data_IF_457234561400
#
_entry.id   IF_457234561400
#
_cell.length_a   1.000
_cell.length_b   1.000
_cell.length_c   1.000
_cell.angle_alpha   90.00
_cell.angle_beta   90.00
_cell.angle_gamma   90.00
#
_symmetry.space_group_name_H-M   'P 1'
#
loop_
_entity.id
_entity.type
_entity.pdbx_description
1 polymer ?
#
# COMPACT_ATOMS: atom_id res chain seq x y z
N UNK A 1 -17.40 34.97 45.79
CA UNK A 1 -17.20 33.69 45.78
C UNK A 1 -18.17 33.12 44.74
N UNK A 2 -17.11 32.06 43.63
CA UNK A 2 -16.43 31.04 43.30
C UNK A 2 -15.68 31.26 42.10
N UNK A 3 -14.04 31.34 41.93
CA UNK A 3 -13.17 30.39 41.10
C UNK A 3 -13.67 30.32 39.84
N UNK A 4 -13.03 31.05 39.09
CA UNK A 4 -12.60 30.99 37.80
C UNK A 4 -11.45 29.42 37.64
N UNK A 5 -11.78 28.64 37.33
CA UNK A 5 -11.04 27.24 36.61
C UNK A 5 -10.75 27.45 35.04
N UNK A 6 -9.32 28.28 34.87
CA UNK A 6 -8.35 28.21 34.11
C UNK A 6 -7.73 26.66 33.54
N UNK A 7 -7.96 26.48 32.69
CA UNK A 7 -6.83 25.37 31.68
C UNK A 7 -6.76 23.84 32.09
N UNK A 8 -6.50 22.86 30.97
CA UNK A 8 -5.34 22.80 30.40
C UNK A 8 -6.05 21.56 29.71
N UNK A 9 -6.75 21.40 28.41
CA UNK A 9 -6.61 20.20 27.78
C UNK A 9 -5.20 20.53 26.58
N UNK A 10 -4.43 19.86 26.68
CA UNK A 10 -2.79 19.65 26.23
C UNK A 10 -3.38 19.26 25.14
N UNK A 11 -3.14 19.90 23.58
CA UNK A 11 -3.46 19.46 22.78
C UNK A 11 -2.23 18.15 22.38
N UNK A 12 -3.05 16.86 21.76
CA UNK A 12 -1.81 16.25 21.18
C UNK A 12 -2.50 15.77 19.76
N UNK A 13 -2.27 17.01 18.81
CA UNK A 13 -2.59 16.59 17.26
C UNK A 13 -1.11 16.30 17.10
N UNK A 14 -0.86 14.39 17.03
CA UNK A 14 -0.21 13.99 16.35
C UNK A 14 -0.27 14.35 14.69
N UNK A 15 0.27 15.38 14.22
CA UNK A 15 0.29 15.58 13.22
C UNK A 15 1.16 14.53 12.35
N UNK A 16 1.05 13.00 11.89
CA UNK A 16 1.85 12.66 11.33
C UNK A 16 1.85 13.45 9.29
N UNK A 17 2.99 14.24 9.42
CA UNK A 17 3.25 14.55 8.32
C UNK A 17 4.43 15.01 8.27
N UNK A 18 4.75 13.90 8.22
CA UNK A 18 6.54 13.41 7.53
C UNK A 18 7.12 11.94 6.79
N UNK A 19 5.81 11.73 5.95
CA UNK A 19 6.72 10.58 4.88
C UNK A 19 5.71 10.80 3.32
N UNK A 20 6.12 11.45 3.05
CA UNK A 20 5.13 11.60 1.25
C UNK A 20 6.08 12.29 0.71
N UNK A 21 7.31 13.35 1.18
CA UNK A 21 7.82 14.09 0.03
C UNK A 21 8.50 13.94 -0.74
N UNK A 22 9.37 12.51 -0.06
CA UNK A 22 10.34 11.31 -1.02
C UNK A 22 10.04 11.05 -2.46
N UNK A 23 8.66 10.14 -2.31
CA UNK A 23 7.85 9.91 -3.05
C UNK A 23 6.89 10.80 -4.19
N UNK A 24 6.90 11.83 -3.56
CA UNK A 24 6.03 12.90 -4.45
C UNK A 24 7.24 14.04 -5.75
N UNK A 25 8.50 13.60 -5.77
CA UNK A 25 9.88 14.15 -6.04
C UNK A 25 10.17 13.40 -7.14
N UNK A 26 10.36 11.71 -6.72
CA UNK A 26 10.45 10.30 -7.43
C UNK A 26 9.08 10.43 -8.36
N UNK A 27 7.84 10.33 -8.01
CA UNK A 27 6.97 10.52 -8.73
C UNK A 27 6.77 11.25 -9.92
N UNK A 28 7.69 12.71 -9.94
CA UNK A 28 7.51 13.52 -10.92
C UNK A 28 8.17 13.40 -12.26
N UNK A 29 9.65 12.70 -11.71
CA UNK A 29 10.19 12.35 -12.90
C UNK A 29 10.37 10.86 -13.67
N UNK A 30 9.64 9.68 -13.26
CA UNK A 30 9.42 8.89 -13.22
C UNK A 30 8.61 8.11 -14.17
N UNK A 31 8.68 8.12 -15.72
CA UNK A 31 7.60 7.62 -16.54
C UNK A 31 6.79 6.20 -15.63
N UNK A 32 7.53 5.67 -14.68
CA UNK A 32 7.22 4.19 -14.03
C UNK A 32 6.93 4.12 -13.06
N UNK A 33 6.44 3.19 -11.91
CA UNK A 33 6.34 3.17 -11.59
C UNK A 33 6.18 1.30 -10.78
N UNK A 34 6.93 0.86 -9.93
CA UNK A 34 6.73 -0.34 -9.65
C UNK A 34 5.76 -0.94 -8.11
N UNK A 35 4.83 -1.28 -8.12
CA UNK A 35 4.04 -1.78 -7.30
C UNK A 35 4.53 -3.25 -6.82
N UNK A 36 4.64 -2.86 -5.09
CA UNK A 36 5.16 -4.35 -4.50
C UNK A 36 4.49 -4.93 -4.03
N UNK A 37 3.32 -6.50 -3.98
CA UNK A 37 2.89 -7.20 -3.46
C UNK A 37 3.20 -8.16 -2.83
N UNK A 38 2.77 -8.69 -1.42
CA UNK A 38 2.66 -9.79 -1.01
C UNK A 38 1.51 -10.78 -1.10
N UNK A 39 1.50 -11.76 -0.86
CA UNK A 39 0.73 -13.13 -0.93
C UNK A 39 -0.16 -13.16 0.39
N UNK A 40 -1.17 -12.92 0.77
CA UNK A 40 -1.78 -12.89 2.01
C UNK A 40 -2.47 -13.97 2.32
N UNK A 41 -3.09 -14.71 0.98
CA UNK A 41 -4.10 -15.64 1.45
C UNK A 41 -3.45 -16.63 0.26
N UNK A 42 -3.55 -18.03 0.52
CA UNK A 42 -3.47 -19.19 -0.75
C UNK A 42 -4.20 -20.77 -0.62
N UNK A 43 -5.13 -21.23 -1.10
CA UNK A 43 -5.89 -21.99 -0.95
C UNK A 43 -4.54 -23.57 -1.42
N UNK A 44 -4.09 -22.95 -2.19
CA UNK A 44 -2.98 -23.73 -2.52
C UNK A 44 -1.52 -24.17 -2.09
N UNK A 45 -0.61 -25.19 -1.72
CA UNK A 45 0.62 -24.76 -1.19
C UNK A 45 1.09 -23.52 -1.52
N UNK A 46 2.04 -22.72 -0.60
CA UNK A 46 2.54 -21.43 -0.51
C UNK A 46 3.72 -22.18 -1.38
N UNK A 47 4.44 -22.77 -1.80
CA UNK A 47 5.13 -22.94 -2.44
C UNK A 47 5.36 -22.61 -4.27
N UNK A 48 4.08 -23.45 -4.48
CA UNK A 48 3.38 -22.84 -5.99
C UNK A 48 3.52 -21.39 -6.44
N UNK A 49 3.53 -20.66 -5.61
CA UNK A 49 3.01 -18.96 -6.10
C UNK A 49 4.01 -18.38 -5.21
N UNK A 50 4.97 -17.13 -5.78
CA UNK A 50 5.60 -16.68 -5.16
C UNK A 50 5.27 -15.75 -3.79
N UNK A 51 5.50 -15.60 -2.77
CA UNK A 51 5.41 -14.86 -1.71
C UNK A 51 5.73 -13.24 -1.74
N UNK A 52 6.43 -13.01 -3.16
CA UNK A 52 6.61 -11.55 -3.83
C UNK A 52 5.66 -11.37 -5.13
N UNK A 53 5.29 -10.34 -5.07
CA UNK A 53 4.81 -9.93 -6.64
C UNK A 53 4.96 -8.46 -7.26
N UNK A 54 5.76 -8.19 -8.19
CA UNK A 54 5.75 -6.88 -9.10
C UNK A 54 5.03 -6.70 -9.80
N UNK A 55 4.42 -5.19 -10.05
CA UNK A 55 3.79 -4.67 -11.23
C UNK A 55 4.32 -3.68 -11.67
N UNK A 56 5.05 -3.16 -13.08
CA UNK A 56 5.19 -2.16 -13.48
C UNK A 56 4.05 -1.54 -14.07
N UNK A 57 4.06 -0.42 -13.67
CA UNK A 57 2.48 0.75 -14.21
C UNK A 57 2.81 2.03 -14.39
N UNK A 58 2.61 2.75 -15.67
CA UNK A 58 2.76 4.34 -15.21
C UNK A 58 2.66 4.95 -14.18
N UNK A 59 3.55 6.13 -14.24
CA UNK A 59 3.43 6.72 -12.76
C UNK A 59 1.85 7.44 -12.78
N UNK A 60 1.06 7.83 -13.57
CA UNK A 60 -0.57 7.86 -13.93
C UNK A 60 -1.29 6.98 -13.27
N UNK A 61 -1.08 6.09 -13.17
CA UNK A 61 -1.68 4.56 -12.94
C UNK A 61 -1.83 4.12 -11.82
N UNK A 62 -2.97 3.94 -11.03
CA UNK A 62 -3.17 3.61 -10.07
C UNK A 62 -2.58 2.33 -9.08
N UNK A 63 -1.60 1.70 -8.38
CA UNK A 63 -1.81 0.53 -8.27
C UNK A 63 -2.79 -0.22 -7.86
N UNK A 64 -2.93 -1.39 -7.84
CA UNK A 64 -4.88 -2.05 -7.99
C UNK A 64 -4.20 -2.00 -6.54
N UNK A 65 -5.14 -1.57 -5.13
CA UNK A 65 -4.62 -2.40 -3.59
C UNK A 65 -4.43 -3.40 -3.58
N UNK A 66 -5.23 -4.59 -4.17
CA UNK A 66 -4.94 -6.13 -4.60
C UNK A 66 -5.39 -6.81 -5.99
N UNK A 67 -5.02 -7.99 -5.55
CA UNK A 67 -5.72 -8.68 -6.99
C UNK A 67 -5.92 -10.40 -6.63
N UNK A 68 -7.03 -10.49 -7.65
CA UNK A 68 -7.24 -12.19 -7.28
C UNK A 68 -6.70 -12.97 -7.77
N UNK A 69 -5.36 -13.48 -7.65
CA UNK A 69 -4.41 -15.26 -8.03
C UNK A 69 -5.75 -15.78 -8.69
N UNK A 70 -6.18 -16.29 -9.63
CA UNK A 70 -7.17 -17.59 -10.37
C UNK A 70 -5.87 -18.30 -11.01
N UNK A 71 -6.61 -19.49 -10.41
CA UNK A 71 -6.40 -20.80 -11.04
C UNK A 71 -6.15 -20.75 -12.59
N UNK A 72 -5.70 -21.01 -13.42
CA UNK A 72 -5.24 -21.20 -15.05
C UNK A 72 -6.39 -21.56 -15.36
N UNK A 73 -7.01 -22.94 -15.13
CA UNK A 73 -7.84 -23.51 -15.95
C UNK A 73 -9.46 -23.05 -15.84
N UNK A 74 -9.48 -23.29 -14.49
CA UNK A 74 -11.18 -22.32 -14.40
C UNK A 74 -11.35 -21.63 -13.77
N UNK A 75 -10.20 -20.38 -14.06
CA UNK A 75 -10.49 -18.66 -13.10
C UNK A 75 -10.92 -19.10 -12.22
N UNK A 76 -10.75 -20.10 -10.97
CA UNK A 76 -10.96 -20.24 -9.83
C UNK A 76 -10.03 -19.39 -8.84
N UNK A 77 -10.80 -17.90 -7.77
CA UNK A 77 -10.01 -17.39 -7.02
C UNK A 77 -9.05 -18.52 -5.70
N UNK A 78 -8.14 -18.50 -6.12
CA UNK A 78 -7.30 -19.57 -5.40
C UNK A 78 -6.67 -18.58 -4.14
N UNK A 79 -6.13 -17.12 -4.22
CA UNK A 79 -5.41 -16.93 -3.69
C UNK A 79 -5.81 -14.67 -3.97
N UNK A 80 -4.92 -14.21 -3.46
CA UNK A 80 -5.10 -12.79 -3.04
C UNK A 80 -3.58 -12.13 -2.50
N UNK A 81 -3.27 -11.38 -3.41
CA UNK A 81 -2.00 -10.23 -3.50
C UNK A 81 -2.77 -9.30 -3.00
N UNK A 82 -1.51 -8.59 -1.65
CA UNK A 82 -2.13 -7.02 -1.25
C UNK A 82 -1.29 -6.16 -1.72
N UNK A 83 -1.25 -4.59 -1.75
CA UNK A 83 -0.52 -3.81 -2.21
C UNK A 83 0.20 -3.69 -0.85
N UNK A 84 1.66 -3.61 -0.51
CA UNK A 84 2.72 -2.72 0.17
C UNK A 84 2.87 -1.43 0.45
N UNK A 85 3.71 -0.99 -0.83
CA UNK A 85 4.21 -0.09 -1.62
C UNK A 85 4.67 0.38 -3.02
N UNK A 86 5.17 1.43 -3.34
CA UNK A 86 5.68 1.25 -4.94
C UNK A 86 7.29 2.35 -4.36
N UNK A 87 7.69 1.74 -5.70
CA UNK A 87 9.23 2.31 -6.06
C UNK A 87 8.99 3.05 -7.40
N UNK A 88 9.76 3.85 -7.31
CA UNK A 88 9.71 4.85 -8.94
C UNK A 88 10.93 4.65 -9.88
N UNK A 89 11.39 4.35 -11.02
CA UNK A 89 12.26 3.91 -12.11
C UNK A 89 11.76 5.07 -12.75
#
# INVERSE_FOLDING_TARGET
>A
MMKSMLALSLGLSVSFNAIANSSEKEAQNASYKVCHYKLAATKTKASSYPLWERKKRHTWQSCPLSWTLSEPENKTPIGVYIYLYTTYH
#
